data_IF_972342098039
#
_entry.id   IF_972342098039
#
_cell.length_a   1.000
_cell.length_b   1.000
_cell.length_c   1.000
_cell.angle_alpha   90.00
_cell.angle_beta   90.00
_cell.angle_gamma   90.00
#
_symmetry.space_group_name_H-M   'P 1'
#
loop_
_entity.id
_entity.type
_entity.pdbx_description
1 polymer ?
#
# COMPACT_ATOMS: atom_id res chain seq x y z
N UNK A 1 -22.28 27.16 23.60
CA UNK A 1 -22.61 26.15 23.09
C UNK A 1 -21.53 25.80 21.42
N UNK A 2 -21.36 27.56 20.69
CA UNK A 2 -20.18 27.57 19.65
C UNK A 2 -18.98 27.48 19.97
N UNK A 3 -18.70 28.00 21.31
CA UNK A 3 -16.89 27.54 21.12
C UNK A 3 -16.75 25.82 21.63
N UNK A 4 -17.44 25.40 21.91
CA UNK A 4 -17.36 23.77 21.90
C UNK A 4 -17.11 22.67 20.87
N UNK A 5 -18.09 23.31 19.86
CA UNK A 5 -17.86 22.97 18.49
C UNK A 5 -16.98 22.99 17.96
N UNK A 6 -16.54 24.27 17.27
CA UNK A 6 -15.35 24.47 17.14
C UNK A 6 -14.33 24.51 17.53
N UNK A 7 -14.09 24.26 18.95
CA UNK A 7 -13.11 23.39 19.16
C UNK A 7 -12.87 21.78 19.01
N UNK A 8 -13.78 21.63 18.46
CA UNK A 8 -14.11 20.28 18.31
C UNK A 8 -13.59 19.47 16.65
N UNK A 9 -14.28 20.62 16.15
CA UNK A 9 -13.96 20.60 14.76
C UNK A 9 -12.32 20.99 14.02
N UNK A 10 -11.66 21.86 15.34
CA UNK A 10 -10.47 21.93 15.09
C UNK A 10 -9.47 20.68 15.73
N UNK A 11 -9.55 20.37 16.75
CA UNK A 11 -9.01 18.84 16.99
C UNK A 11 -9.30 17.62 15.84
N UNK A 12 -10.86 17.67 15.63
CA UNK A 12 -11.06 16.60 14.23
C UNK A 12 -9.74 17.08 12.97
N UNK A 13 -9.60 18.34 12.31
CA UNK A 13 -8.62 18.68 11.54
C UNK A 13 -7.48 18.03 11.96
N UNK A 14 -7.13 18.70 12.89
CA UNK A 14 -5.58 17.83 13.64
C UNK A 14 -5.73 16.70 13.74
N UNK A 15 -6.43 15.61 13.80
CA UNK A 15 -6.13 14.51 13.75
C UNK A 15 -6.43 13.51 12.46
N UNK A 16 -6.65 13.91 11.75
CA UNK A 16 -7.35 14.14 10.62
C UNK A 16 -5.35 14.25 9.84
N UNK A 17 -5.18 15.49 9.70
CA UNK A 17 -3.78 15.68 9.13
C UNK A 17 -2.58 14.75 9.25
N UNK A 18 -2.83 14.83 11.00
CA UNK A 18 -2.03 13.69 11.63
C UNK A 18 -2.18 12.37 11.03
N UNK A 19 -3.54 11.86 10.82
CA UNK A 19 -3.59 10.34 10.33
C UNK A 19 -3.17 10.14 8.50
N UNK A 20 -3.61 11.00 8.31
CA UNK A 20 -3.19 11.44 6.58
C UNK A 20 -1.82 11.28 6.23
N UNK A 21 -0.91 12.47 7.09
CA UNK A 21 0.47 12.32 6.98
C UNK A 21 1.03 11.00 7.45
N UNK A 22 0.76 9.93 8.43
CA UNK A 22 1.19 9.29 9.28
C UNK A 22 0.96 7.55 8.76
N UNK A 23 -0.19 7.80 8.48
CA UNK A 23 -0.62 6.24 8.17
C UNK A 23 -0.24 4.94 7.44
N UNK A 24 -0.26 5.80 6.36
CA UNK A 24 0.40 4.85 5.40
C UNK A 24 2.37 4.36 6.04
N UNK A 25 2.93 4.81 6.45
CA UNK A 25 4.17 5.18 7.05
C UNK A 25 3.71 4.01 8.03
N UNK A 26 3.15 4.70 8.77
CA UNK A 26 2.46 3.24 9.91
C UNK A 26 2.21 2.02 9.74
N UNK A 27 1.71 1.81 8.56
CA UNK A 27 0.91 0.92 8.33
C UNK A 27 2.29 -0.56 7.76
N UNK A 28 3.19 0.48 6.70
CA UNK A 28 4.26 -0.31 6.22
C UNK A 28 5.59 -0.27 7.58
N UNK A 29 5.21 0.12 8.60
CA UNK A 29 6.21 -0.47 9.72
C UNK A 29 5.70 -1.48 10.23
N UNK A 30 4.18 -1.63 10.59
CA UNK A 30 3.65 -2.82 11.10
C UNK A 30 3.50 -3.98 10.34
N UNK A 31 3.33 -3.75 9.31
CA UNK A 31 3.58 -4.80 7.93
C UNK A 31 4.63 -5.39 8.10
N UNK A 32 6.13 -4.45 7.86
CA UNK A 32 7.47 -4.90 7.85
C UNK A 32 7.69 -5.44 9.42
N UNK A 33 6.73 -4.74 10.33
CA UNK A 33 7.54 -6.00 11.40
C UNK A 33 6.43 -7.30 11.64
N UNK A 34 5.67 -7.51 11.13
CA UNK A 34 5.32 -8.40 11.55
C UNK A 34 5.97 -9.40 10.21
N UNK A 35 6.16 -9.04 9.33
CA UNK A 35 6.72 -9.87 8.36
C UNK A 35 7.98 -10.77 8.58
N UNK A 36 9.18 -9.62 9.46
CA UNK A 36 10.20 -10.21 10.01
C UNK A 36 10.41 -10.61 11.49
N UNK A 37 9.48 -10.84 11.97
CA UNK A 37 8.92 -11.04 12.89
C UNK A 37 8.84 -12.79 12.87
N UNK A 38 7.45 -13.04 11.93
CA UNK A 38 7.30 -14.49 11.49
C UNK A 38 8.32 -14.95 10.85
N UNK A 39 8.91 -14.12 9.87
CA UNK A 39 10.31 -14.86 9.26
C UNK A 39 11.43 -14.86 10.22
N UNK A 40 11.60 -14.27 11.00
CA UNK A 40 12.58 -15.22 12.36
C UNK A 40 12.54 -16.63 12.78
N UNK A 41 10.94 -16.35 13.22
CA UNK A 41 10.35 -17.33 14.01
C UNK A 41 10.09 -18.84 13.18
N UNK A 42 10.74 -18.91 11.68
CA UNK A 42 10.75 -20.03 10.43
C UNK A 42 11.70 -20.33 10.81
N UNK A 43 13.02 -19.51 11.27
CA UNK A 43 14.30 -20.37 11.45
C UNK A 43 14.56 -21.45 12.55
N UNK A 44 13.38 -21.64 13.23
CA UNK A 44 13.78 -22.37 14.68
C UNK A 44 12.44 -23.65 14.64
N UNK A 45 12.56 -24.69 14.23
CA UNK A 45 11.87 -25.95 14.22
C UNK A 45 10.77 -25.65 15.37
N UNK A 46 9.03 -25.85 14.82
CA UNK A 46 8.58 -26.10 15.76
C UNK A 46 7.73 -24.79 16.86
N UNK A 47 8.59 -24.03 16.39
CA UNK A 47 7.76 -22.49 16.88
C UNK A 47 6.82 -21.79 16.19
N UNK A 48 7.13 -21.65 14.98
CA UNK A 48 6.20 -20.91 13.78
C UNK A 48 4.77 -21.85 14.01
N UNK A 49 3.64 -21.54 14.05
CA UNK A 49 2.53 -22.04 14.14
C UNK A 49 2.14 -22.51 13.15
N UNK A 50 2.36 -21.65 11.61
CA UNK A 50 1.95 -21.66 10.56
C UNK A 50 2.86 -22.75 10.24
N UNK A 51 3.96 -23.26 10.36
CA UNK A 51 4.89 -23.88 9.63
C UNK A 51 4.33 -24.77 9.35
N UNK A 52 3.49 -26.43 9.35
CA UNK A 52 2.51 -27.02 8.83
C UNK A 52 2.25 -27.19 7.69
N UNK A 53 1.48 -25.71 7.75
CA UNK A 53 0.66 -25.51 6.55
C UNK A 53 1.33 -25.00 5.52
N UNK A 54 2.68 -24.28 5.86
CA UNK A 54 3.41 -23.58 5.00
C UNK A 54 3.89 -24.93 3.82
N UNK A 55 4.41 -25.91 4.66
CA UNK A 55 5.20 -27.28 4.08
C UNK A 55 4.75 -27.45 3.46
N UNK A 56 3.33 -28.10 3.62
CA UNK A 56 2.40 -28.92 3.14
C UNK A 56 1.68 -27.93 1.92
N UNK A 57 1.62 -26.57 2.58
CA UNK A 57 0.92 -25.62 0.54
C UNK A 57 2.59 -25.46 -0.34
N UNK A 58 3.75 -25.41 0.04
CA UNK A 58 4.61 -25.71 -0.87
C UNK A 58 4.50 -26.86 -1.73
N UNK A 59 4.47 -27.60 -0.60
CA UNK A 59 4.39 -29.18 -1.02
C UNK A 59 3.56 -29.52 -2.64
N UNK A 60 2.40 -28.69 -2.33
CA UNK A 60 1.36 -28.79 -3.00
C UNK A 60 1.29 -28.37 -4.55
N UNK A 61 2.22 -26.93 -3.92
CA UNK A 61 2.51 -25.68 -5.19
C UNK A 61 3.34 -26.42 -6.24
N UNK A 62 4.91 -26.92 -5.51
CA UNK A 62 5.58 -27.76 -6.09
C UNK A 62 5.57 -28.89 -6.39
N UNK A 63 4.63 -29.30 -6.38
CA UNK A 63 4.62 -30.92 -6.67
C UNK A 63 5.29 -32.11 -6.10
N UNK A 64 5.86 -31.70 -4.59
CA UNK A 64 7.18 -32.39 -3.86
C UNK A 64 8.31 -31.72 -4.66
N UNK A 65 8.46 -30.92 -5.40
CA UNK A 65 10.00 -31.05 -5.85
C UNK A 65 10.65 -30.59 -4.90
N UNK A 66 9.85 -29.34 -3.99
CA UNK A 66 11.04 -28.79 -3.14
C UNK A 66 11.03 -29.33 -1.85
N UNK A 67 12.10 -29.98 -0.84
CA UNK A 67 12.05 -30.54 0.57
C UNK A 67 11.39 -29.59 1.49
N UNK A 68 10.55 -29.74 2.35
CA UNK A 68 9.22 -29.25 3.24
C UNK A 68 10.92 -28.59 4.32
N UNK A 69 11.33 -28.79 4.39
CA UNK A 69 12.98 -28.10 5.56
C UNK A 69 13.39 -26.58 4.69
N UNK A 70 13.94 -27.05 3.35
CA UNK A 70 14.15 -26.16 2.80
C UNK A 70 13.55 -25.04 1.81
N UNK A 71 11.81 -25.23 1.83
CA UNK A 71 10.90 -24.37 1.48
C UNK A 71 10.62 -23.38 2.62
N UNK A 72 10.68 -23.78 3.88
CA UNK A 72 10.50 -23.09 5.16
C UNK A 72 11.76 -22.10 5.41
N UNK A 73 12.73 -22.20 4.68
CA UNK A 73 14.25 -21.47 4.62
C UNK A 73 13.95 -20.55 4.09
N UNK A 74 13.53 -21.26 2.54
CA UNK A 74 13.23 -19.84 1.69
C UNK A 74 12.14 -18.62 1.89
N UNK A 75 11.03 -19.06 2.51
CA UNK A 75 10.26 -18.22 3.07
C UNK A 75 10.88 -17.67 4.19
N UNK A 76 10.94 -18.05 4.80
CA UNK A 76 11.89 -17.05 5.86
C UNK A 76 12.63 -16.27 5.58
N UNK A 77 13.59 -16.20 4.62
CA UNK A 77 14.81 -15.83 4.27
C UNK A 77 13.93 -15.07 3.14
N UNK A 78 12.72 -14.91 2.51
CA UNK A 78 11.67 -14.17 1.97
C UNK A 78 11.18 -13.36 2.65
N UNK A 79 10.61 -13.48 4.03
CA UNK A 79 9.51 -12.69 4.63
C UNK A 79 10.56 -11.80 5.68
N UNK A 80 11.63 -12.31 6.00
CA UNK A 80 12.18 -11.57 6.91
C UNK A 80 13.31 -10.45 5.88
N UNK A 81 13.87 -10.51 4.50
CA UNK A 81 13.97 -9.37 3.23
C UNK A 81 12.71 -8.71 3.27
N UNK A 82 11.42 -8.80 2.85
CA UNK A 82 10.63 -8.10 2.69
C UNK A 82 10.04 -7.17 3.93
N UNK A 83 10.49 -7.35 5.05
CA UNK A 83 10.46 -6.99 7.09
C UNK A 83 11.02 -5.77 6.36
N UNK A 84 12.50 -6.28 6.36
CA UNK A 84 13.48 -5.10 6.52
C UNK A 84 13.48 -4.40 5.58
N UNK A 85 12.89 -4.48 3.95
CA UNK A 85 12.91 -3.71 2.84
C UNK A 85 11.80 -2.48 3.81
N UNK A 86 11.05 -2.93 3.65
CA UNK A 86 9.48 -2.10 4.36
C UNK A 86 9.72 -1.48 5.52
N UNK A 87 10.70 -1.89 6.49
CA UNK A 87 11.07 -0.87 7.64
C UNK A 87 12.46 -0.13 7.55
N UNK A 88 12.77 -0.17 6.64
CA UNK A 88 13.91 0.56 6.19
C UNK A 88 13.18 1.58 4.88
N UNK A 89 12.37 1.42 4.56
CA UNK A 89 11.78 1.88 3.36
C UNK A 89 12.69 2.07 2.07
N UNK A 90 13.15 1.11 1.89
CA UNK A 90 14.16 0.80 0.53
C UNK A 90 13.96 -0.42 0.06
N UNK A 91 14.76 -0.11 -1.29
CA UNK A 91 14.13 -1.44 -2.58
C UNK A 91 12.40 -1.29 -2.70
N UNK A 92 11.46 -0.51 -2.45
CA UNK A 92 10.12 -0.60 -1.96
C UNK A 92 9.33 -1.19 -2.92
N UNK A 93 9.77 -1.01 -4.45
CA UNK A 93 9.04 -1.82 -5.52
C UNK A 93 9.64 -3.11 -5.75
N UNK A 94 10.48 -3.62 -4.91
CA UNK A 94 10.40 -4.89 -4.89
C UNK A 94 10.54 -6.09 -4.06
N UNK A 95 10.54 -5.08 -2.71
CA UNK A 95 9.56 -5.41 -1.88
C UNK A 95 7.84 -5.77 -1.81
N UNK A 96 7.54 -4.70 -2.27
CA UNK A 96 6.32 -5.32 -3.21
C UNK A 96 5.83 -6.24 -3.64
N UNK A 97 6.91 -6.51 -4.82
CA UNK A 97 6.83 -7.27 -5.60
C UNK A 97 7.00 -8.52 -5.17
N UNK A 98 7.67 -8.96 -4.80
CA UNK A 98 7.91 -10.36 -3.58
C UNK A 98 6.84 -9.77 -2.30
N UNK A 99 5.83 -9.44 -1.71
CA UNK A 99 5.19 -9.31 -1.17
C UNK A 99 3.75 -10.06 -1.97
N UNK A 100 3.93 -9.58 -3.04
CA UNK A 100 2.62 -9.73 -3.99
C UNK A 100 2.62 -11.26 -4.38
N UNK A 101 3.93 -11.86 -4.39
CA UNK A 101 4.15 -13.64 -4.88
C UNK A 101 3.73 -14.39 -3.78
N UNK A 102 4.45 -13.77 -2.69
CA UNK A 102 4.30 -14.27 -0.99
C UNK A 102 2.31 -14.32 -0.92
N UNK A 103 1.91 -13.32 -0.81
CA UNK A 103 0.48 -13.27 -0.76
C UNK A 103 -0.22 -14.26 -1.79
N UNK A 104 0.04 -14.50 -2.89
CA UNK A 104 -0.23 -15.80 -3.73
C UNK A 104 -0.01 -16.97 -2.83
N UNK A 105 1.29 -17.21 -2.15
CA UNK A 105 1.56 -18.46 -1.51
C UNK A 105 0.41 -18.57 -0.28
N UNK A 106 0.46 -17.76 0.57
CA UNK A 106 -0.23 -17.50 2.01
C UNK A 106 -1.86 -17.91 1.71
N UNK A 107 -2.14 -17.09 0.40
CA UNK A 107 -4.19 -17.50 0.53
C UNK A 107 -4.22 -18.50 -0.42
N UNK A 108 -3.47 -19.27 -0.87
CA UNK A 108 -3.66 -20.51 -1.81
C UNK A 108 -4.51 -21.57 -1.16
N UNK A 109 -3.66 -21.85 0.32
CA UNK A 109 -4.23 -22.94 1.30
C UNK A 109 -6.14 -22.50 1.79
N UNK A 110 -6.57 -21.61 1.11
CA UNK A 110 -7.85 -21.45 1.57
C UNK A 110 -8.78 -21.97 0.15
N UNK A 111 -8.03 -22.51 -0.79
CA UNK A 111 -8.55 -23.13 -2.38
C UNK A 111 -7.66 -24.67 -1.83
N UNK A 112 -6.22 -24.75 -1.52
CA UNK A 112 -5.91 -26.07 -1.96
C UNK A 112 -6.26 -26.88 -0.41
N UNK A 113 -6.11 -26.43 0.56
CA UNK A 113 -6.71 -26.96 2.15
C UNK A 113 -7.79 -26.67 2.31
N UNK A 114 -8.52 -26.04 2.09
CA UNK A 114 -10.08 -25.85 2.38
C UNK A 114 -10.76 -26.58 3.06
N UNK A 115 -10.63 -28.21 3.44
CA UNK A 115 -11.12 -29.32 4.50
C UNK A 115 -10.07 -29.41 5.31
N UNK A 116 -8.94 -28.75 5.42
CA UNK A 116 -8.03 -28.31 6.96
C UNK A 116 -8.36 -27.29 7.47
N UNK A 117 -8.54 -26.41 6.37
CA UNK A 117 -8.83 -24.68 6.91
C UNK A 117 -10.27 -24.64 8.24
N UNK A 118 -11.29 -25.41 7.15
CA UNK A 118 -12.60 -25.16 7.86
C UNK A 118 -13.14 -26.68 8.06
N UNK A 119 -12.81 -27.43 9.19
CA UNK A 119 -12.84 -28.66 9.57
C UNK A 119 -14.05 -27.96 10.57
N UNK A 120 -13.63 -27.42 11.60
CA UNK A 120 -14.70 -26.83 12.73
C UNK A 120 -15.95 -27.45 12.45
N UNK A 121 -16.54 -26.97 13.96
CA UNK A 121 -17.86 -27.39 14.18
C UNK A 121 -18.73 -26.09 12.77
N UNK A 122 -19.94 -27.00 12.02
CA UNK A 122 -20.51 -26.03 11.17
C UNK A 122 -19.39 -25.34 9.88
N UNK A 123 -18.23 -26.18 9.57
CA UNK A 123 -17.81 -25.21 8.50
C UNK A 123 -16.73 -24.00 9.52
N UNK A 124 -17.03 -24.35 10.94
CA UNK A 124 -15.81 -22.93 11.51
C UNK A 124 -14.63 -23.17 10.96
N UNK A 125 -13.57 -22.41 11.04
CA UNK A 125 -12.43 -22.30 10.67
C UNK A 125 -11.69 -22.97 12.17
N UNK A 126 -10.70 -23.53 11.38
CA UNK A 126 -9.63 -24.07 12.40
C UNK A 126 -8.98 -23.11 12.79
N UNK A 127 -7.87 -23.27 13.58
CA UNK A 127 -6.55 -22.01 14.04
C UNK A 127 -6.16 -22.06 12.64
N UNK A 128 -5.79 -22.90 12.29
CA UNK A 128 -5.14 -22.65 10.80
C UNK A 128 -5.76 -21.50 9.97
N UNK A 129 -6.80 -21.94 9.77
CA UNK A 129 -7.88 -21.68 9.12
C UNK A 129 -8.12 -20.00 9.67
N UNK A 130 -8.08 -19.47 11.07
CA UNK A 130 -8.08 -18.49 11.48
C UNK A 130 -6.71 -17.38 11.44
N UNK A 131 -5.80 -18.56 11.33
CA UNK A 131 -4.51 -17.48 10.89
C UNK A 131 -4.37 -16.93 9.08
N UNK A 132 -4.84 -17.69 8.26
CA UNK A 132 -4.84 -17.66 6.95
C UNK A 132 -5.93 -16.32 6.67
N UNK A 133 -7.28 -16.56 7.58
CA UNK A 133 -8.48 -15.49 7.22
C UNK A 133 -7.59 -14.20 7.82
N UNK A 134 -7.00 -14.25 8.57
CA UNK A 134 -6.38 -12.58 9.39
C UNK A 134 -4.95 -12.14 8.34
N UNK A 135 -4.47 -13.08 7.50
CA UNK A 135 -3.44 -12.44 6.59
C UNK A 135 -4.30 -11.62 5.21
N UNK A 136 -5.52 -11.98 5.36
CA UNK A 136 -6.72 -11.26 4.21
C UNK A 136 -6.69 -9.74 4.84
N UNK A 137 -6.08 -9.59 5.72
CA UNK A 137 -5.93 -8.09 6.27
C UNK A 137 -4.43 -7.67 6.12
N UNK A 138 -3.38 -8.12 5.92
CA UNK A 138 -2.35 -8.18 5.70
C UNK A 138 -2.02 -7.73 4.07
N UNK A 139 -2.52 -8.27 3.13
CA UNK A 139 -3.23 -8.62 1.80
C UNK A 139 -3.32 -7.08 1.30
N UNK A 140 -4.67 -6.27 1.95
CA UNK A 140 -5.29 -5.06 1.98
C UNK A 140 -4.14 -4.19 2.41
N UNK A 141 -3.40 -4.37 3.55
CA UNK A 141 -2.45 -3.36 3.63
C UNK A 141 -1.41 -2.77 2.84
N UNK A 142 -0.89 -4.48 2.53
CA UNK A 142 0.24 -4.27 1.35
C UNK A 142 -0.27 -3.78 0.05
N UNK A 143 -2.03 -3.72 -0.48
CA UNK A 143 -2.56 -2.78 -1.13
C UNK A 143 -2.14 -1.39 -0.79
N UNK A 144 -2.31 -1.28 0.09
CA UNK A 144 -1.97 0.46 0.12
C UNK A 144 -0.58 0.89 0.78
N UNK A 145 0.02 0.05 1.02
CA UNK A 145 1.58 0.44 0.87
C UNK A 145 1.79 0.18 -0.99
N UNK A 146 1.50 -0.71 -1.86
CA UNK A 146 1.94 -0.67 -3.38
C UNK A 146 1.24 0.78 -3.74
N UNK A 147 0.31 0.67 -3.51
CA UNK A 147 -0.48 2.17 -4.05
C UNK A 147 0.22 3.18 -4.02
N UNK A 148 0.19 3.38 -2.68
CA UNK A 148 1.05 4.79 -1.95
C UNK A 148 2.49 4.95 -2.96
N UNK A 149 3.30 3.67 -3.02
CA UNK A 149 4.51 3.48 -3.48
C UNK A 149 4.73 4.08 -4.87
N UNK A 150 3.44 3.27 -5.39
CA UNK A 150 3.86 2.99 -7.39
C UNK A 150 3.34 4.14 -7.83
N UNK A 151 2.62 5.62 -7.06
CA UNK A 151 2.39 6.68 -7.14
C UNK A 151 3.05 8.10 -6.60
N UNK A 152 4.37 7.44 -5.99
CA UNK A 152 5.01 8.44 -5.43
C UNK A 152 4.83 9.10 -4.24
N UNK A 153 4.35 8.14 -3.25
CA UNK A 153 3.65 8.00 -1.78
C UNK A 153 2.39 8.62 -1.64
N UNK A 154 1.19 8.83 -2.90
CA UNK A 154 -0.06 9.72 -2.28
C UNK A 154 -1.38 8.18 -3.45
N UNK A 155 -2.04 8.23 -2.14
CA UNK A 155 -3.35 7.86 -2.40
C UNK A 155 -4.28 8.91 -2.93
N UNK A 156 -4.57 8.58 -4.58
CA UNK A 156 -5.25 10.02 -5.05
C UNK A 156 -6.61 8.70 -5.04
N UNK A 157 -7.97 9.71 -3.84
CA UNK A 157 -8.62 9.41 -4.06
C UNK A 157 -10.08 9.76 -5.39
N UNK A 158 -10.42 8.57 -5.85
CA UNK A 158 -11.28 9.02 -7.07
C UNK A 158 -12.54 9.04 -7.15
N UNK A 159 -13.06 9.57 -6.20
CA UNK A 159 -14.89 9.55 -5.75
C UNK A 159 -15.39 10.60 -6.00
N UNK A 160 -14.98 11.50 -6.62
CA UNK A 160 -15.37 12.94 -7.10
C UNK A 160 -15.95 12.20 -8.63
N UNK A 161 -17.45 12.37 -9.03
CA UNK A 161 -18.45 11.70 -9.84
C UNK A 161 -17.09 13.15 -11.67
N UNK A 162 -16.93 12.28 -12.12
CA UNK A 162 -16.12 12.95 -13.42
C UNK A 162 -17.05 13.94 -13.98
N UNK A 163 -18.38 14.32 -13.82
CA UNK A 163 -19.37 15.09 -14.20
C UNK A 163 -18.91 16.43 -13.76
N UNK A 164 -18.79 16.44 -12.49
CA UNK A 164 -17.90 17.89 -11.58
C UNK A 164 -16.88 18.34 -11.81
N UNK A 165 -15.75 17.32 -13.05
CA UNK A 165 -14.55 17.84 -12.42
C UNK A 165 -14.08 18.98 -14.19
N UNK A 166 -15.29 18.59 -15.23
CA UNK A 166 -14.98 18.88 -16.66
C UNK A 166 -15.11 20.45 -16.60
N UNK A 167 -16.11 21.18 -15.64
CA UNK A 167 -16.22 22.16 -16.03
C UNK A 167 -15.44 23.50 -15.52
N UNK A 168 -14.50 23.27 -14.44
CA UNK A 168 -13.54 23.90 -13.37
C UNK A 168 -12.06 24.13 -14.46
N UNK A 169 -11.73 22.97 -14.52
CA UNK A 169 -10.55 22.70 -15.32
C UNK A 169 -10.24 23.29 -16.86
N UNK A 170 -11.98 23.35 -17.95
CA UNK A 170 -11.74 23.73 -18.68
C UNK A 170 -12.09 25.53 -18.78
N UNK A 171 -12.08 26.21 -17.83
CA UNK A 171 -12.17 27.75 -17.32
C UNK A 171 -10.86 28.45 -17.17
N UNK A 172 -9.42 27.63 -17.06
CA UNK A 172 -8.39 27.71 -16.63
C UNK A 172 -7.41 28.42 -18.02
N UNK A 173 -7.38 29.57 -17.77
CA UNK A 173 -6.26 29.54 -19.07
C UNK A 173 -4.36 28.81 -18.88
N UNK A 174 -3.88 28.84 -20.22
CA UNK A 174 -2.43 28.02 -20.05
C UNK A 174 -1.68 28.72 -18.72
N UNK A 175 -1.72 30.33 -18.28
CA UNK A 175 -1.21 30.92 -17.27
C UNK A 175 -1.35 30.42 -15.80
N UNK A 176 -2.72 30.41 -15.92
CA UNK A 176 -3.59 30.10 -14.61
C UNK A 176 -3.11 28.77 -13.99
N UNK A 177 -2.96 27.63 -15.07
CA UNK A 177 -2.65 26.12 -15.12
C UNK A 177 -1.45 26.14 -14.51
N UNK A 178 -0.57 27.40 -15.22
CA UNK A 178 1.20 27.49 -15.08
C UNK A 178 1.12 27.46 -13.34
N UNK A 179 0.19 28.53 -13.09
CA UNK A 179 0.07 29.20 -11.75
C UNK A 179 0.20 28.07 -10.54
N UNK A 180 -0.55 27.40 -10.69
CA UNK A 180 -1.77 26.28 -10.06
C UNK A 180 -0.48 25.01 -9.49
N UNK A 181 0.11 24.72 -11.03
CA UNK A 181 1.40 23.89 -11.01
C UNK A 181 3.06 24.70 -10.02
N UNK A 182 2.76 25.82 -10.26
CA UNK A 182 3.93 26.10 -9.61
C UNK A 182 3.91 26.63 -7.76
N UNK A 183 2.39 26.95 -7.67
CA UNK A 183 2.15 27.12 -6.00
C UNK A 183 2.09 25.21 -6.07
N UNK A 184 1.62 24.44 -6.40
CA UNK A 184 1.75 22.79 -5.89
C UNK A 184 2.87 22.58 -5.89
N UNK A 185 4.20 22.95 -7.07
CA UNK A 185 5.53 22.29 -6.22
C UNK A 185 6.45 22.91 -5.57
N UNK A 186 6.22 24.63 -5.12
CA UNK A 186 6.51 24.60 -4.36
C UNK A 186 6.16 24.21 -2.56
N UNK A 187 4.83 24.26 -2.59
CA UNK A 187 4.18 23.18 -1.09
C UNK A 187 3.55 21.91 -1.72
N UNK A 188 4.06 20.59 -1.95
CA UNK A 188 3.47 19.41 -1.94
C UNK A 188 2.14 19.44 -1.20
N UNK A 189 2.69 19.54 0.15
CA UNK A 189 1.50 19.31 1.24
C UNK A 189 -0.18 20.08 0.86
N UNK A 190 -0.20 21.23 -0.11
CA UNK A 190 -1.24 21.87 -0.36
C UNK A 190 -1.83 21.36 -1.51
N UNK A 191 -1.81 20.47 -2.46
CA UNK A 191 -2.14 20.31 -3.40
C UNK A 191 -3.25 19.75 -3.96
N UNK A 192 -3.79 18.78 -2.50
CA UNK A 192 -5.43 18.20 -1.92
C UNK A 192 -6.31 19.87 -1.54
N UNK A 193 -5.76 21.03 -0.95
CA UNK A 193 -6.67 21.92 -1.05
C UNK A 193 -6.32 22.99 -2.14
N UNK A 194 -5.32 23.01 -2.72
CA UNK A 194 -4.97 23.79 -4.10
C UNK A 194 -6.53 23.02 -5.30
N UNK A 195 -6.55 22.17 -5.55
CA UNK A 195 -7.49 21.29 -5.99
C UNK A 195 -8.49 21.46 -6.07
N UNK A 196 -9.07 21.34 -4.24
CA UNK A 196 -10.53 21.73 -3.92
C UNK A 196 -10.61 22.98 -4.48
N UNK A 197 -9.58 24.32 -3.95
CA UNK A 197 -9.47 25.68 -4.14
C UNK A 197 -10.16 25.89 -5.88
N UNK A 198 -9.59 24.98 -6.64
CA UNK A 198 -9.72 25.30 -7.91
C UNK A 198 -10.66 24.62 -8.98
N UNK A 199 -11.41 23.67 -8.14
CA UNK A 199 -12.16 22.73 -8.32
C UNK A 199 -11.74 21.70 -9.70
N UNK A 200 -10.45 21.50 -9.96
CA UNK A 200 -9.40 20.26 -10.25
C UNK A 200 -9.26 18.95 -9.68
N UNK A 201 -9.21 18.08 -10.32
CA UNK A 201 -8.37 16.78 -9.67
C UNK A 201 -7.35 17.02 -9.58
N UNK A 202 -6.33 16.39 -8.62
CA UNK A 202 -5.24 16.12 -8.18
C UNK A 202 -4.92 15.17 -9.72
N UNK A 203 -5.20 14.42 -10.56
CA UNK A 203 -4.88 14.09 -11.76
C UNK A 203 -4.54 15.12 -12.79
N UNK A 204 -5.75 15.73 -13.01
CA UNK A 204 -5.06 16.76 -14.00
C UNK A 204 -4.35 18.09 -13.33
N UNK A 205 -4.22 18.15 -12.10
CA UNK A 205 -2.78 18.61 -11.49
C UNK A 205 -1.56 18.22 -12.05
N UNK A 206 -1.60 16.98 -11.72
CA UNK A 206 -0.26 15.95 -12.48
C UNK A 206 -0.19 16.08 -13.93
N UNK A 207 -0.98 15.72 -14.60
CA UNK A 207 -1.18 15.95 -15.93
C UNK A 207 -0.76 17.25 -16.41
N UNK A 208 -1.24 18.43 -16.04
CA UNK A 208 -0.59 19.89 -16.54
C UNK A 208 1.04 20.08 -15.86
N UNK A 209 0.97 19.25 -14.89
CA UNK A 209 2.79 19.34 -13.72
C UNK A 209 3.82 18.53 -15.15
N UNK A 210 3.44 17.42 -15.56
CA UNK A 210 4.20 17.00 -16.29
C UNK A 210 4.16 17.27 -17.56
N UNK A 211 3.45 17.85 -17.58
CA UNK A 211 3.48 19.45 -19.67
C UNK A 211 4.31 20.29 -19.38
N UNK A 212 3.95 21.10 -18.31
CA UNK A 212 4.53 21.98 -18.16
C UNK A 212 6.05 21.87 -17.58
N UNK A 213 7.09 20.71 -17.28
CA UNK A 213 7.90 20.09 -17.01
C UNK A 213 8.14 19.43 -18.46
N UNK A 214 7.90 18.78 -19.21
CA UNK A 214 8.61 18.59 -20.79
C UNK A 214 8.31 19.73 -21.28
N UNK A 215 7.80 20.33 -21.58
CA UNK A 215 7.62 21.90 -22.01
C UNK A 215 9.02 22.74 -21.83
N UNK A 216 9.17 22.81 -20.06
CA UNK A 216 10.46 23.64 -19.60
C UNK A 216 12.07 22.99 -20.32
N UNK A 217 11.61 21.51 -20.16
CA UNK A 217 12.69 20.66 -20.56
C UNK A 217 13.37 21.00 -22.31
N UNK A 218 12.05 20.96 -23.20
CA UNK A 218 11.97 21.09 -24.34
C UNK A 218 13.04 22.37 -25.03
N UNK A 219 11.87 23.51 -23.83
CA UNK A 219 12.78 24.74 -24.16
C UNK A 219 14.07 24.90 -24.20
N UNK A 220 14.77 24.19 -23.03
CA UNK A 220 15.73 24.62 -22.63
C UNK A 220 17.37 23.69 -23.33
N UNK A 221 16.15 22.61 -24.16
CA UNK A 221 17.05 22.24 -25.34
C UNK A 221 17.53 22.85 -26.42
N UNK A 222 16.03 23.99 -26.86
CA UNK A 222 16.56 24.64 -28.01
C UNK A 222 17.36 26.27 -27.96
N UNK A 223 17.84 25.99 -26.60
CA UNK A 223 18.72 27.22 -26.51
C UNK A 223 20.25 26.75 -26.50
N UNK A 224 20.66 25.83 -26.52
CA UNK A 224 21.48 24.50 -26.71
C UNK A 224 22.38 24.62 -27.85
#
# INVERSE_FOLDING_TARGET
MHSAHERLLHLENQIHHLLVRHSVAALRIAVGAVFLAFGILKYFPGVSPAENLAKTTIDLLTFGLIPGGVAIVIVATLECFIGICLLAGRWMRLAIWLLAAEFVGILSPVVLLSGRLFAGPHGAPTLEGQYVLKDVILVAAGMVIAAATFRGGRLVRSDLPPAARVGAAAALDPEQKLRVVLDGVTDQRLIGELCDRHGISEAEFYAWRDTSLAGAVGALRDEG
#
